data_IF_512761772194
#
_entry.id   IF_512761772194
#
_cell.length_a   1.000
_cell.length_b   1.000
_cell.length_c   1.000
_cell.angle_alpha   90.00
_cell.angle_beta   90.00
_cell.angle_gamma   90.00
#
_symmetry.space_group_name_H-M   'P 1'
#
loop_
_entity.id
_entity.type
_entity.pdbx_description
1 polymer ?
#
# COMPACT_ATOMS: atom_id res chain seq x y z
N UNK A 1 -9.46 -3.16 19.79
CA UNK A 1 -8.82 -2.84 18.94
C UNK A 1 -7.09 -2.41 19.15
N UNK A 2 -6.21 -2.55 18.18
CA UNK A 2 -5.27 -2.24 18.32
C UNK A 2 -4.96 -1.10 17.23
N UNK A 3 -5.81 -1.76 15.76
CA UNK A 3 -5.78 -1.57 14.60
C UNK A 3 -6.58 -1.57 13.70
N UNK A 4 -7.17 -0.84 12.60
CA UNK A 4 -8.22 -1.02 11.77
C UNK A 4 -7.50 -1.13 10.48
N UNK A 5 -7.38 -2.45 9.67
CA UNK A 5 -6.86 -2.70 8.54
C UNK A 5 -8.38 -2.65 7.61
N UNK A 6 -8.27 -1.81 6.43
CA UNK A 6 -9.08 -1.18 5.58
C UNK A 6 -8.18 -1.45 3.69
N UNK A 7 -9.30 -2.55 3.84
CA UNK A 7 -9.26 -2.81 1.98
C UNK A 7 -9.89 -2.34 0.79
N UNK A 8 -9.30 -1.59 0.25
CA UNK A 8 -10.23 -0.48 -0.69
C UNK A 8 -10.85 -1.81 -2.24
N UNK A 9 -11.37 -2.62 -1.82
CA UNK A 9 -11.76 -3.90 -2.41
C UNK A 9 -12.20 -3.72 -3.97
N UNK A 10 -11.84 -4.18 -5.17
CA UNK A 10 -11.91 -4.31 -6.34
C UNK A 10 -11.90 -2.39 -6.77
N UNK A 11 -10.93 -1.68 -6.45
CA UNK A 11 -11.03 -0.24 -6.60
C UNK A 11 -11.58 0.87 -6.28
N UNK A 12 -12.63 0.03 -5.24
CA UNK A 12 -13.86 1.03 -4.58
C UNK A 12 -12.85 1.79 -3.24
N UNK A 13 -13.15 2.61 -3.03
CA UNK A 13 -12.94 3.84 -1.96
C UNK A 13 -13.60 3.06 -0.59
N UNK A 14 -13.11 2.53 0.33
CA UNK A 14 -13.94 2.32 1.51
C UNK A 14 -13.48 3.28 2.51
N UNK A 15 -12.88 4.09 2.68
CA UNK A 15 -12.96 5.24 3.76
C UNK A 15 -14.23 6.12 3.59
N UNK A 16 -14.61 6.70 4.57
CA UNK A 16 -15.71 7.91 5.06
C UNK A 16 -15.40 8.33 5.83
N UNK A 17 -15.80 9.56 5.76
CA UNK A 17 -15.80 11.14 7.13
C UNK A 17 -15.45 10.34 8.49
N UNK A 18 -16.69 9.67 8.79
CA UNK A 18 -17.14 8.99 10.00
C UNK A 18 -16.31 8.13 10.62
N UNK A 19 -15.61 7.48 9.64
CA UNK A 19 -14.69 5.99 9.71
C UNK A 19 -13.58 6.78 10.36
N UNK A 20 -12.62 7.78 9.93
CA UNK A 20 -11.64 8.54 9.79
C UNK A 20 -11.88 9.55 11.32
N UNK A 21 -12.60 10.11 11.46
CA UNK A 21 -13.34 10.80 12.28
C UNK A 21 -13.19 10.21 13.77
N UNK A 22 -14.27 8.87 13.74
CA UNK A 22 -13.94 7.82 14.80
C UNK A 22 -12.65 7.18 15.15
N UNK A 23 -11.90 6.86 14.08
CA UNK A 23 -10.38 6.23 14.29
C UNK A 23 -9.83 7.21 15.27
N UNK A 24 -9.67 8.56 14.84
CA UNK A 24 -9.40 9.98 15.19
C UNK A 24 -9.53 9.50 16.85
N UNK A 25 -10.19 9.68 17.21
CA UNK A 25 -11.25 10.10 18.54
C UNK A 25 -10.68 9.04 19.39
N UNK A 26 -11.00 7.64 18.80
CA UNK A 26 -10.41 6.68 19.81
C UNK A 26 -8.77 6.48 19.95
N UNK A 27 -7.98 7.10 19.28
CA UNK A 27 -6.71 6.82 18.70
C UNK A 27 -6.37 5.51 18.36
N UNK A 28 -7.06 4.82 17.06
CA UNK A 28 -7.11 3.52 16.46
C UNK A 28 -6.15 3.85 15.37
N UNK A 29 -4.84 3.57 15.42
CA UNK A 29 -3.89 3.72 13.37
C UNK A 29 -5.26 2.74 12.41
N UNK A 30 -5.10 3.95 11.78
CA UNK A 30 -5.44 2.93 10.44
C UNK A 30 -4.51 2.46 9.31
N UNK A 31 -4.83 1.18 8.77
CA UNK A 31 -3.30 0.81 7.78
C UNK A 31 -4.85 0.77 6.50
N UNK A 32 -4.09 1.15 5.53
CA UNK A 32 -4.66 0.85 4.28
C UNK A 32 -4.23 -0.10 3.27
N UNK A 33 -5.26 -0.99 2.73
CA UNK A 33 -4.83 -1.94 1.57
C UNK A 33 -5.24 -1.25 0.41
N UNK A 34 -4.26 -0.88 -0.57
CA UNK A 34 -4.36 -0.22 -1.93
C UNK A 34 -4.03 -1.39 -2.99
N UNK A 35 -3.47 -2.36 -2.69
CA UNK A 35 -3.44 -3.39 -3.80
C UNK A 35 -4.42 -3.30 -5.00
N UNK A 36 -5.69 -3.26 -4.95
CA UNK A 36 -6.75 -2.92 -6.00
C UNK A 36 -7.14 -1.63 -6.15
N UNK A 37 -6.50 -0.80 -5.27
CA UNK A 37 -7.43 0.51 -5.55
C UNK A 37 -6.25 1.57 -6.32
N UNK A 38 -4.94 1.14 -6.76
CA UNK A 38 -3.80 1.82 -7.04
C UNK A 38 -4.76 3.67 -7.78
N UNK A 39 -4.65 4.67 -7.45
CA UNK A 39 -4.92 6.18 -7.92
C UNK A 39 -6.50 6.09 -7.72
N UNK A 40 -7.20 5.37 -7.40
CA UNK A 40 -8.38 5.72 -6.74
C UNK A 40 -8.23 7.10 -5.74
N UNK A 41 -9.19 7.51 -5.11
CA UNK A 41 -9.19 9.39 -4.13
C UNK A 41 -10.30 8.96 -3.34
N UNK A 42 -9.92 9.91 -2.15
CA UNK A 42 -11.34 10.06 -0.89
C UNK A 42 -10.79 11.63 -0.68
N UNK A 43 -11.55 12.58 -1.28
CA UNK A 43 -11.49 14.03 -1.01
C UNK A 43 -10.38 14.46 -1.85
N UNK A 44 -10.44 14.14 -2.69
CA UNK A 44 -9.67 14.63 -3.68
C UNK A 44 -7.82 14.02 -3.57
N UNK A 45 -7.54 13.60 -2.35
CA UNK A 45 -6.20 12.59 -1.64
C UNK A 45 -6.37 11.48 -2.25
N UNK A 46 -5.27 10.90 -2.59
CA UNK A 46 -5.21 9.57 -3.07
C UNK A 46 -4.99 8.42 -1.86
N UNK A 47 -5.94 7.29 -2.25
CA UNK A 47 -6.08 6.07 -1.22
C UNK A 47 -4.78 5.65 -0.86
N UNK A 48 -4.44 5.33 0.61
CA UNK A 48 -2.96 4.52 0.85
C UNK A 48 -2.42 6.35 1.75
N UNK A 49 -2.78 7.71 2.11
CA UNK A 49 -2.38 8.41 2.17
C UNK A 49 -3.64 9.45 3.49
N UNK A 50 -3.85 8.35 4.12
CA UNK A 50 -5.01 8.72 4.98
C UNK A 50 -4.70 7.96 6.54
N UNK A 51 -4.09 6.78 6.28
CA UNK A 51 -3.48 5.87 7.73
C UNK A 51 -2.40 6.10 8.06
N UNK A 52 -1.44 5.29 8.75
CA UNK A 52 -0.68 5.34 9.52
C UNK A 52 0.64 4.76 8.50
N UNK A 53 -0.21 3.64 7.94
CA UNK A 53 0.50 3.05 7.04
C UNK A 53 -0.24 2.46 5.59
N UNK A 54 0.13 2.13 4.71
CA UNK A 54 -0.51 1.59 3.27
C UNK A 54 0.18 0.73 2.59
N UNK A 55 -0.24 -0.21 2.20
CA UNK A 55 0.10 -1.59 1.22
C UNK A 55 -0.02 -1.48 -0.28
N UNK A 56 0.53 -1.69 -1.35
CA UNK A 56 0.65 -2.05 -2.37
C UNK A 56 0.77 -2.73 -2.94
N UNK A 57 0.25 -3.40 -3.84
CA UNK A 57 0.98 -4.79 -4.56
C UNK A 57 0.67 -4.54 -6.12
N UNK A 58 2.27 -5.03 -6.32
CA UNK A 58 2.62 -5.17 -8.19
C UNK A 58 2.52 -6.31 -8.47
N UNK A 59 1.98 -7.49 -8.08
CA UNK A 59 1.00 -8.39 -8.95
C UNK A 59 0.94 -8.28 -10.01
N UNK A 60 0.96 -9.29 -11.03
CA UNK A 60 0.48 -9.02 -12.66
C UNK A 60 -0.72 -8.70 -13.24
N UNK A 61 -1.83 -9.12 -11.96
CA UNK A 61 -3.13 -8.97 -12.54
C UNK A 61 -3.76 -7.50 -12.04
N UNK A 62 -2.94 -6.26 -10.98
CA UNK A 62 -2.98 -5.06 -10.23
C UNK A 62 -3.04 -3.92 -11.69
N UNK A 63 -3.96 -2.75 -11.58
CA UNK A 63 -3.55 -1.95 -12.22
C UNK A 63 -2.31 -1.51 -12.71
N UNK A 64 -1.23 -1.42 -12.00
CA UNK A 64 0.47 -1.65 -12.10
C UNK A 64 0.56 -2.57 -11.93
N UNK A 65 1.87 -3.00 -12.19
CA UNK A 65 1.99 -4.52 -12.66
C UNK A 65 3.97 -4.57 -12.46
N UNK A 66 4.63 -5.14 -12.22
CA UNK A 66 5.95 -5.68 -11.75
C UNK A 66 6.55 -6.73 -12.18
N UNK A 67 5.18 -7.89 -12.93
CA UNK A 67 5.17 -9.04 -13.01
C UNK A 67 4.73 -10.01 -11.07
N UNK A 68 5.92 -9.63 -9.96
CA UNK A 68 5.71 -9.83 -8.85
C UNK A 68 6.18 -8.74 -8.31
N UNK A 69 5.77 -8.07 -7.18
CA UNK A 69 5.81 -7.08 -6.25
C UNK A 69 5.32 -6.60 -5.42
N UNK A 70 5.66 -5.30 -4.26
CA UNK A 70 4.77 -4.66 -3.39
C UNK A 70 5.65 -3.72 -2.94
N UNK A 71 4.82 -2.89 -1.96
CA UNK A 71 6.02 -1.25 -1.95
C UNK A 71 4.91 -1.42 -0.37
N UNK A 72 5.10 -1.11 0.80
CA UNK A 72 4.44 -0.14 2.32
C UNK A 72 4.99 1.07 2.33
N UNK A 73 4.34 2.07 2.25
CA UNK A 73 4.06 3.42 2.51
C UNK A 73 3.79 3.68 3.88
N UNK A 74 4.28 4.80 4.15
CA UNK A 74 4.25 5.04 5.71
C UNK A 74 5.37 6.78 5.79
N UNK A 75 4.57 8.05 6.70
CA UNK A 75 5.64 8.99 7.13
C UNK A 75 6.23 8.69 8.27
N UNK A 76 6.22 7.55 8.95
CA UNK A 76 6.38 7.49 10.20
C UNK A 76 8.09 6.91 10.50
N UNK A 77 8.83 7.62 10.53
CA UNK A 77 10.71 6.65 10.74
C UNK A 77 10.77 5.72 11.22
N UNK A 78 10.33 5.51 12.23
CA UNK A 78 10.81 4.19 13.03
C UNK A 78 10.08 3.45 12.18
N UNK A 79 8.78 3.33 11.59
CA UNK A 79 8.18 2.22 11.14
C UNK A 79 8.45 2.11 9.16
N UNK A 80 9.08 3.01 8.71
CA UNK A 80 10.14 2.44 7.85
C UNK A 80 11.36 2.09 7.79
N UNK A 81 12.29 2.69 8.81
CA UNK A 81 13.53 1.55 9.34
C UNK A 81 12.75 0.19 9.55
N UNK A 82 12.18 -0.20 10.39
CA UNK A 82 11.45 -1.61 10.78
C UNK A 82 11.10 -2.15 9.60
N UNK A 83 10.50 -1.16 8.85
CA UNK A 83 9.96 -2.21 6.98
C UNK A 83 11.00 -3.12 6.23
N UNK A 84 12.17 -1.91 6.15
CA UNK A 84 13.59 -2.02 5.41
C UNK A 84 13.99 -3.03 5.94
N UNK A 85 14.54 -3.20 7.21
CA UNK A 85 14.66 -4.49 7.96
C UNK A 85 13.89 -5.44 8.04
N UNK A 86 13.02 -5.66 7.99
CA UNK A 86 11.77 -6.48 7.39
C UNK A 86 11.91 -7.26 6.18
N UNK A 87 11.93 -6.84 5.70
CA UNK A 87 12.30 -6.77 3.90
C UNK A 87 13.47 -7.43 3.34
N UNK A 88 14.95 -7.43 4.38
CA UNK A 88 16.57 -7.57 4.43
C UNK A 88 16.80 -8.47 5.48
N UNK A 89 15.97 -9.20 5.96
CA UNK A 89 16.73 -10.74 7.02
C UNK A 89 16.46 -10.15 8.22
N UNK A 90 16.03 -8.97 8.89
CA UNK A 90 16.32 -8.02 10.11
C UNK A 90 17.37 -7.67 9.96
N UNK A 91 17.91 -7.36 9.20
CA UNK A 91 19.44 -6.73 9.58
C UNK A 91 19.58 -5.03 9.74
N UNK A 92 20.33 -4.82 10.86
CA UNK A 92 20.59 -3.37 11.28
C UNK A 92 20.86 -2.55 10.38
N UNK A 93 21.79 -2.95 9.51
CA UNK A 93 22.51 -2.04 8.71
C UNK A 93 21.28 -1.44 6.89
N UNK A 94 20.30 -2.14 7.13
CA UNK A 94 19.17 -1.52 6.49
C UNK A 94 18.06 -0.83 7.18
N UNK A 95 18.74 -0.01 8.50
CA UNK A 95 17.54 0.71 9.31
C UNK A 95 17.97 1.92 8.05
N UNK A 96 16.44 2.69 7.90
CA UNK A 96 16.80 4.02 7.23
C UNK A 96 17.10 4.89 8.08
N UNK A 97 17.55 4.88 9.65
CA UNK A 97 17.89 6.00 10.33
C UNK A 97 18.74 6.10 11.06
N UNK A 98 20.27 6.30 10.92
CA UNK A 98 21.53 6.45 10.74
C UNK A 98 21.44 6.41 12.62
N UNK A 99 21.08 6.79 13.39
CA UNK A 99 20.92 7.24 14.95
C UNK A 99 20.39 5.05 15.43
N UNK A 100 19.20 4.78 14.72
CA UNK A 100 18.72 3.82 15.14
C UNK A 100 19.86 2.66 14.74
N UNK A 101 20.74 2.59 13.76
CA UNK A 101 21.59 1.54 13.49
C UNK A 101 23.24 1.93 14.61
N UNK A 102 23.65 3.02 14.77
CA UNK A 102 24.56 3.33 15.84
C UNK A 102 24.37 2.58 16.99
N UNK A 103 23.11 3.07 17.85
CA UNK A 103 22.31 2.74 18.69
C UNK A 103 22.46 0.84 18.40
N UNK A 104 21.91 0.55 17.65
CA UNK A 104 21.90 -1.47 17.85
C UNK A 104 23.51 -1.65 17.86
N UNK A 105 24.36 -0.84 17.17
CA UNK A 105 25.64 -1.47 16.93
C UNK A 105 26.03 -1.14 18.76
N UNK A 106 26.05 -0.05 19.24
CA UNK A 106 26.39 0.27 20.80
C UNK A 106 25.87 -1.12 21.92
N UNK A 107 24.65 -1.53 21.72
CA UNK A 107 24.04 -2.37 22.45
C UNK A 107 24.91 -3.41 22.47
N UNK A 108 25.37 -4.05 21.09
CA UNK A 108 25.87 -5.18 20.82
C UNK A 108 27.40 -4.99 20.11
N UNK A 109 28.22 -4.69 21.11
CA UNK A 109 29.79 -4.08 20.79
C UNK A 109 30.11 -5.77 20.61
N UNK A 110 30.04 -7.22 20.83
CA UNK A 110 30.37 -8.10 20.74
C UNK A 110 30.18 -8.53 19.07
N UNK A 111 29.15 -7.95 18.65
CA UNK A 111 29.00 -8.67 17.20
C UNK A 111 29.21 -7.78 16.05
N UNK A 112 29.82 -8.25 15.19
CA UNK A 112 30.34 -7.86 13.98
C UNK A 112 28.90 -6.87 13.12
N UNK A 113 29.12 -5.47 13.46
CA UNK A 113 28.09 -4.58 12.62
C UNK A 113 27.44 -4.98 11.60
N UNK A 114 28.09 -5.34 10.31
CA UNK A 114 27.32 -5.58 8.98
C UNK A 114 26.58 -7.13 9.34
N UNK A 115 26.47 -7.81 10.44
CA UNK A 115 25.86 -8.95 10.45
C UNK A 115 24.97 -9.45 11.70
N UNK A 116 24.46 -8.15 12.26
CA UNK A 116 23.64 -8.02 13.29
C UNK A 116 22.14 -7.78 12.54
N UNK A 117 21.63 -9.39 13.13
CA UNK A 117 20.48 -9.33 12.76
C UNK A 117 19.26 -9.38 14.26
N UNK A 118 18.43 -8.66 14.18
CA UNK A 118 17.71 -7.92 15.74
C UNK A 118 16.36 -8.99 15.49
N UNK A 119 15.94 -9.69 14.34
CA UNK A 119 14.70 -10.59 14.62
C UNK A 119 14.47 -11.13 12.96
N UNK A 120 13.45 -12.13 13.32
CA UNK A 120 13.25 -12.98 12.64
C UNK A 120 12.45 -12.68 10.91
N UNK A 121 12.81 -12.23 10.21
CA UNK A 121 12.65 -11.19 8.91
C UNK A 121 12.70 -12.30 7.82
N UNK A 122 11.86 -11.39 6.06
CA UNK A 122 12.16 -11.69 5.22
C UNK A 122 13.52 -11.76 4.15
N UNK A 123 13.79 -11.98 2.85
CA UNK A 123 14.36 -11.83 2.07
C UNK A 123 13.21 -11.42 1.06
N UNK A 124 12.83 -9.93 0.93
CA UNK A 124 11.83 -10.10 -0.71
C UNK A 124 12.01 -8.55 -0.54
N UNK A 125 13.32 -8.20 -1.05
CA UNK A 125 13.62 -6.92 -1.53
C UNK A 125 13.70 -7.06 -3.03
N UNK A 126 12.47 -6.04 -3.70
CA UNK A 126 12.29 -5.92 -5.15
C UNK A 126 13.96 -5.34 -5.77
N UNK A 127 14.16 -5.76 -7.24
CA UNK A 127 14.85 -5.55 -7.83
C UNK A 127 14.83 -3.96 -8.92
N UNK A 128 15.53 -3.93 -9.79
CA UNK A 128 16.19 -2.42 -10.32
C UNK A 128 15.23 -2.86 -11.91
N UNK A 129 14.69 -4.30 -12.19
CA UNK A 129 14.13 -4.69 -13.04
C UNK A 129 12.80 -3.93 -12.81
N UNK A 130 12.43 -4.66 -11.54
CA UNK A 130 11.01 -4.38 -11.40
C UNK A 130 10.26 -2.90 -11.32
N UNK A 131 11.85 -2.23 -11.01
CA UNK A 131 11.62 -0.72 -10.70
C UNK A 131 11.27 -0.04 -12.29
N UNK A 132 12.18 -0.51 -12.93
CA UNK A 132 12.16 -0.55 -14.61
C UNK A 132 10.95 -0.27 -15.12
N UNK A 133 10.46 -1.22 -14.96
CA UNK A 133 9.04 -1.73 -15.21
C UNK A 133 7.78 -1.07 -14.62
N UNK A 134 7.98 -1.07 -13.14
CA UNK A 134 7.26 -0.09 -12.68
C UNK A 134 6.83 1.32 -13.00
N UNK A 135 8.17 1.98 -13.17
CA UNK A 135 8.35 3.66 -14.00
C UNK A 135 7.20 3.70 -15.39
N UNK A 136 7.77 2.81 -16.32
CA UNK A 136 6.61 2.41 -17.15
C UNK A 136 5.57 2.43 -17.02
N UNK A 137 4.86 1.53 -16.34
CA UNK A 137 3.40 1.25 -15.71
C UNK A 137 2.93 2.81 -15.41
N UNK A 138 3.01 3.20 -14.15
CA UNK A 138 3.21 4.15 -13.69
C UNK A 138 2.56 5.62 -14.49
N UNK A 139 3.28 5.61 -15.82
CA UNK A 139 3.12 6.87 -16.74
C UNK A 139 1.50 6.46 -17.34
N UNK A 140 1.20 4.94 -17.59
CA UNK A 140 -0.14 4.78 -18.16
C UNK A 140 -1.22 4.42 -16.80
N UNK A 141 -1.40 4.85 -15.73
CA UNK A 141 -1.93 4.41 -14.51
C UNK A 141 -3.18 5.59 -14.66
N UNK A 142 -2.77 6.53 -14.17
CA UNK A 142 -4.04 7.59 -15.00
C UNK A 142 -5.11 7.44 -16.03
N UNK A 143 -4.34 6.82 -17.06
CA UNK A 143 -5.18 6.84 -18.06
C UNK A 143 -5.94 5.44 -18.43
N UNK A 144 -4.98 4.44 -17.74
CA UNK A 144 -6.07 2.97 -18.08
C UNK A 144 -6.86 2.61 -17.04
N UNK A 145 -6.94 3.80 -15.49
CA UNK A 145 -8.05 3.95 -14.64
C UNK A 145 -9.01 4.87 -15.13
N UNK A 146 -9.01 5.59 -16.06
CA UNK A 146 -10.20 6.33 -16.60
C UNK A 146 -10.79 5.72 -17.46
N UNK A 147 -9.71 4.16 -18.79
CA UNK A 147 -10.56 3.59 -19.12
C UNK A 147 -11.58 2.82 -18.45
N UNK A 148 -10.89 2.02 -17.07
CA UNK A 148 -11.42 1.05 -16.41
C UNK A 148 -12.74 1.35 -15.79
N UNK A 149 -12.90 2.94 -15.44
CA UNK A 149 -14.19 3.42 -14.98
C UNK A 149 -15.09 3.86 -16.14
N UNK A 150 -14.86 3.97 -17.58
CA UNK A 150 -15.32 3.71 -18.44
C UNK A 150 -16.40 2.74 -18.74
N UNK A 151 -15.49 1.66 -18.57
CA UNK A 151 -15.94 0.18 -19.28
C UNK A 151 -17.05 -0.48 -18.13
N UNK A 152 -16.52 -0.17 -16.57
CA UNK A 152 -17.27 -0.02 -14.94
C UNK A 152 -18.68 0.29 -15.63
N UNK A 153 -18.78 1.54 -16.43
CA UNK A 153 -19.70 2.39 -16.38
C UNK A 153 -20.94 1.58 -17.37
N UNK A 154 -20.52 1.32 -18.65
CA UNK A 154 -20.85 0.79 -19.83
C UNK A 154 -21.37 -0.56 -19.45
N UNK A 155 -20.62 -1.36 -18.36
CA UNK A 155 -21.51 -3.09 -17.73
C UNK A 155 -22.55 -2.29 -16.82
N UNK A 156 -22.39 -1.08 -15.75
CA UNK A 156 -23.97 -0.97 -15.22
C UNK A 156 -24.52 -0.73 -16.01
N UNK A 157 -24.81 -0.10 -16.62
CA UNK A 157 -25.85 0.20 -17.82
C UNK A 157 -26.35 -0.56 -18.82
N UNK A 158 -25.85 -1.93 -19.26
CA UNK A 158 -25.89 -2.66 -19.63
C UNK A 158 -26.77 -3.94 -19.13
N UNK A 159 -26.27 -4.20 -17.77
CA UNK A 159 -26.62 -5.01 -16.95
C UNK A 159 -28.19 -4.92 -16.39
N UNK A 160 -28.42 -6.27 -16.37
CA UNK A 160 -30.18 -6.64 -16.15
C UNK A 160 -30.34 -6.37 -14.44
N UNK A 161 -30.70 -5.50 -13.64
CA UNK A 161 -30.58 -4.71 -12.29
C UNK A 161 -31.72 -5.77 -11.88
N UNK A 162 -32.51 -6.11 -12.61
CA UNK A 162 -33.63 -7.22 -11.81
C UNK A 162 -32.65 -8.33 -11.12
N UNK A 163 -31.64 -8.68 -11.99
CA UNK A 163 -31.06 -9.96 -12.00
C UNK A 163 -29.15 -10.36 -10.72
N UNK A 164 -28.55 -8.58 -11.15
CA UNK A 164 -27.70 -8.17 -11.08
C UNK A 164 -27.52 -6.89 -9.86
N UNK A 165 -26.74 -7.10 -8.79
CA UNK A 165 -26.26 -5.61 -8.38
C UNK A 165 -26.03 -4.61 -9.41
N UNK A 166 -26.38 -3.80 -9.16
CA UNK A 166 -25.92 -2.33 -9.65
C UNK A 166 -25.22 -1.35 -8.98
N UNK A 167 -25.92 -0.44 -7.87
CA UNK A 167 -26.00 0.35 -7.03
C UNK A 167 -24.11 0.52 -6.41
N UNK A 168 -23.25 0.55 -7.16
CA UNK A 168 -21.92 0.67 -6.89
C UNK A 168 -21.83 2.59 -6.50
N UNK A 169 -21.22 2.27 -5.50
CA UNK A 169 -20.59 3.76 -5.44
C UNK A 169 -19.50 4.30 -5.99
N UNK A 170 -18.90 4.22 -7.14
CA UNK A 170 -17.98 4.58 -7.63
C UNK A 170 -17.21 6.01 -7.30
N UNK A 171 -17.93 6.83 -6.39
CA UNK A 171 -17.02 7.73 -6.11
C UNK A 171 -15.52 7.29 -5.60
N UNK A 172 -14.52 7.87 -5.82
CA UNK A 172 -13.17 8.00 -5.86
C UNK A 172 -12.31 6.50 -5.97
N UNK A 173 -12.93 5.87 -6.83
CA UNK A 173 -12.65 4.60 -7.30
C UNK A 173 -12.01 4.60 -8.55
N UNK A 174 -11.05 3.26 -8.74
CA UNK A 174 -10.63 3.34 -9.77
C UNK A 174 -10.87 2.12 -10.84
N UNK A 175 -11.46 1.29 -9.93
CA UNK A 175 -12.37 0.31 -10.56
C UNK A 175 -11.73 -1.56 -11.25
N UNK A 176 -12.11 -2.56 -10.94
CA UNK A 176 -11.40 -3.30 -11.56
C UNK A 176 -12.09 -3.69 -13.39
N UNK A 177 -12.57 -3.04 -13.94
CA UNK A 177 -12.92 -3.36 -14.95
C UNK A 177 -12.47 -2.87 -16.25
#
# INVERSE_FOLDING_TARGET
>A
TKAVFLTHVQGFNGLSEKLLQYLSDKDVPLIEDVCEAHGATFQDRRLGSFGLMSNFSFYYAHHMSTIEGGMVCTDDIEIDGMLRMFRSHGMSREAANPDMELKIIEDNPKLNPDFIFLFPAYNVRSTEVSAVLGLSQLKRLDENNKKRQQNHRIFLENLDGSKYKTDFNSVGSCNYA
#
